data_IF_955829306453
#
_entry.id   IF_955829306453
#
_cell.length_a   1.000
_cell.length_b   1.000
_cell.length_c   1.000
_cell.angle_alpha   90.00
_cell.angle_beta   90.00
_cell.angle_gamma   90.00
#
_symmetry.space_group_name_H-M   'P 1'
#
loop_
_entity.id
_entity.type
_entity.pdbx_description
1 polymer ?
#
# COMPACT_ATOMS: atom_id res chain seq x y z
N UNK A 1 2.71 11.97 11.70
CA UNK A 1 2.90 11.34 10.37
C UNK A 1 1.76 10.68 9.46
N UNK A 2 2.37 11.24 8.12
CA UNK A 2 1.11 11.56 7.21
C UNK A 2 0.68 10.26 5.78
N UNK A 3 -0.22 9.40 6.35
CA UNK A 3 -0.40 8.34 4.82
C UNK A 3 -1.03 8.96 3.77
N UNK A 4 -0.33 9.30 2.55
CA UNK A 4 -1.29 9.15 0.99
C UNK A 4 -1.76 8.14 0.54
N UNK A 5 -3.12 8.07 0.73
CA UNK A 5 -3.77 6.97 -0.13
C UNK A 5 -4.10 7.32 -1.70
N UNK A 6 -3.69 6.87 -2.69
CA UNK A 6 -4.11 7.52 -3.78
C UNK A 6 -5.45 7.12 -4.11
N UNK A 7 -6.20 7.88 -4.94
CA UNK A 7 -7.49 7.99 -5.81
C UNK A 7 -7.49 8.80 -7.00
N UNK A 8 -8.58 8.22 -7.65
CA UNK A 8 -8.50 8.67 -9.39
C UNK A 8 -9.65 9.58 -9.32
N UNK A 9 -9.57 11.07 -9.51
CA UNK A 9 -10.85 11.48 -10.04
C UNK A 9 -10.68 11.93 -11.26
N UNK A 10 -11.97 12.59 -11.97
CA UNK A 10 -12.17 13.30 -13.65
C UNK A 10 -10.86 13.75 -13.62
N UNK A 11 -9.95 15.19 -13.11
CA UNK A 11 -9.00 15.81 -13.19
C UNK A 11 -8.14 15.40 -12.50
N UNK A 12 -7.84 14.47 -11.48
CA UNK A 12 -6.62 13.85 -10.85
C UNK A 12 -6.40 12.86 -10.56
N UNK A 13 -5.60 11.96 -11.95
CA UNK A 13 -4.86 10.57 -11.89
C UNK A 13 -3.94 10.00 -10.82
N UNK A 14 -4.04 8.92 -10.76
CA UNK A 14 -3.21 7.80 -9.61
C UNK A 14 -1.95 8.69 -9.75
N UNK A 15 -1.14 9.11 -10.75
CA UNK A 15 0.83 9.14 -10.91
C UNK A 15 0.43 11.18 -10.01
N UNK A 16 -0.27 11.52 -10.63
CA UNK A 16 -0.62 12.84 -10.39
C UNK A 16 -0.78 13.72 -9.25
N UNK A 17 -1.69 12.51 -8.22
CA UNK A 17 -2.20 12.87 -6.85
C UNK A 17 -1.03 12.08 -5.84
N UNK A 18 -0.23 11.10 -6.37
CA UNK A 18 0.99 11.01 -5.46
C UNK A 18 1.77 11.66 -5.54
N UNK A 19 2.09 12.38 -6.63
CA UNK A 19 3.28 13.51 -6.96
C UNK A 19 2.79 14.83 -6.09
N UNK A 20 1.94 15.12 -6.44
CA UNK A 20 1.47 16.14 -5.44
C UNK A 20 1.18 16.11 -4.18
N UNK A 21 0.98 14.66 -3.23
CA UNK A 21 1.19 14.40 -2.07
C UNK A 21 2.87 14.37 -1.09
N UNK A 22 3.80 13.69 -2.33
CA UNK A 22 5.17 14.11 -2.46
C UNK A 22 5.69 14.61 -2.21
N UNK A 23 5.43 16.08 -2.93
CA UNK A 23 5.93 17.28 -3.25
C UNK A 23 5.28 18.02 -1.97
N UNK A 24 4.69 18.09 -1.49
CA UNK A 24 3.99 18.50 0.29
C UNK A 24 4.20 17.79 0.96
N UNK A 25 5.17 17.01 0.76
CA UNK A 25 6.31 16.31 1.82
C UNK A 25 5.77 15.12 2.87
N UNK A 26 4.71 14.49 2.01
CA UNK A 26 4.02 12.94 2.55
C UNK A 26 5.67 11.84 2.21
N UNK A 27 5.57 11.20 3.25
CA UNK A 27 6.59 9.90 3.35
C UNK A 27 6.03 8.79 3.56
N UNK A 28 4.52 8.43 2.84
CA UNK A 28 4.22 7.17 2.92
C UNK A 28 2.91 7.37 2.02
N UNK A 29 3.30 6.80 0.92
CA UNK A 29 2.45 6.88 0.24
C UNK A 29 1.70 5.06 -0.21
N UNK A 30 -0.09 4.89 -0.02
CA UNK A 30 -0.63 3.57 -0.52
C UNK A 30 -1.17 3.58 -1.83
N UNK A 31 -0.93 2.88 -2.72
CA UNK A 31 -0.95 3.16 -3.99
C UNK A 31 -2.32 1.92 -3.82
N UNK A 32 -4.07 2.95 -4.15
CA UNK A 32 -5.36 1.74 -4.20
C UNK A 32 -5.55 2.60 -5.66
N UNK A 33 -6.48 1.24 -6.27
CA UNK A 33 -6.72 0.92 -7.23
C UNK A 33 -7.84 0.05 -7.96
N UNK A 34 -9.07 0.50 -6.86
CA UNK A 34 -10.29 -0.55 -6.43
C UNK A 34 -10.49 -0.58 -7.90
N UNK A 35 -10.58 -2.11 -8.15
CA UNK A 35 -11.30 -2.90 -9.23
C UNK A 35 -10.36 -3.41 -10.27
N UNK A 36 -8.99 -2.70 -10.42
CA UNK A 36 -8.12 -2.39 -11.50
C UNK A 36 -7.53 -3.71 -11.29
N UNK A 37 -7.45 -4.12 -12.87
CA UNK A 37 -6.43 -5.11 -13.31
C UNK A 37 -5.00 -5.34 -12.95
N UNK A 38 -4.71 -6.23 -12.28
CA UNK A 38 -3.04 -6.33 -11.74
C UNK A 38 -1.94 -5.57 -12.59
N UNK A 39 -2.47 -6.26 -14.02
CA UNK A 39 -1.56 -5.37 -15.13
C UNK A 39 -1.50 -3.58 -15.05
N UNK A 40 -2.85 -2.97 -14.54
CA UNK A 40 -3.10 -1.68 -14.43
C UNK A 40 -2.03 -1.63 -13.19
N UNK A 41 -2.37 -1.50 -12.11
CA UNK A 41 -1.79 -1.64 -10.62
C UNK A 41 -0.01 -2.32 -10.66
N UNK A 42 0.00 -3.11 -11.52
CA UNK A 42 1.92 -3.09 -12.25
C UNK A 42 2.31 -2.03 -12.77
N UNK A 43 1.38 -1.34 -13.78
CA UNK A 43 2.15 -0.62 -14.65
C UNK A 43 2.51 0.97 -13.76
N UNK A 44 0.99 1.34 -13.05
CA UNK A 44 1.40 2.38 -12.18
C UNK A 44 2.23 2.34 -10.96
N UNK A 45 2.31 1.12 -10.55
CA UNK A 45 3.55 0.76 -9.25
C UNK A 45 4.79 2.05 -10.26
N UNK A 46 5.21 1.07 -11.25
CA UNK A 46 6.40 1.36 -11.89
C UNK A 46 6.61 2.96 -12.47
N UNK A 47 5.98 3.32 -12.30
CA UNK A 47 5.68 5.07 -11.99
C UNK A 47 6.06 5.62 -10.81
N UNK A 48 5.45 5.44 -9.96
CA UNK A 48 5.03 5.59 -8.54
C UNK A 48 6.22 5.36 -7.94
N UNK A 49 6.94 4.03 -7.31
CA UNK A 49 7.99 3.61 -7.22
C UNK A 49 9.16 4.53 -7.24
N UNK A 50 10.09 5.42 -8.90
CA UNK A 50 10.76 6.26 -8.38
C UNK A 50 10.36 7.51 -7.83
N UNK A 51 9.01 7.97 -7.46
CA UNK A 51 8.32 9.19 -7.21
C UNK A 51 8.50 9.04 -5.88
N UNK A 52 8.20 8.14 -5.35
CA UNK A 52 8.40 7.83 -3.47
C UNK A 52 10.41 7.57 -3.32
N UNK A 53 10.52 6.93 -4.27
CA UNK A 53 12.07 6.66 -4.23
C UNK A 53 13.51 8.40 -3.72
N UNK A 54 12.46 9.23 -4.92
CA UNK A 54 13.05 10.47 -5.49
C UNK A 54 12.97 11.33 -3.67
N UNK A 55 12.09 10.97 -3.21
CA UNK A 55 11.86 11.92 -2.38
C UNK A 55 11.59 11.04 -0.47
N UNK A 56 12.10 9.88 -0.73
CA UNK A 56 12.35 8.87 0.62
C UNK A 56 11.32 8.39 1.24
N UNK A 57 10.22 8.25 0.32
CA UNK A 57 8.88 8.01 0.92
C UNK A 57 8.55 6.38 0.73
N UNK A 58 7.93 5.60 1.66
CA UNK A 58 7.88 4.68 2.11
C UNK A 58 6.59 4.16 0.59
N UNK A 59 6.68 3.35 0.02
CA UNK A 59 5.36 2.85 -0.76
C UNK A 59 4.78 1.55 -1.49
N UNK A 60 3.23 1.38 -0.41
CA UNK A 60 2.19 0.76 -0.19
C UNK A 60 1.89 -0.04 -1.04
N UNK A 61 1.20 -0.95 -1.13
CA UNK A 61 0.15 -1.50 -2.22
C UNK A 61 -0.58 -1.57 -1.70
N UNK A 62 -1.92 -1.68 -2.09
CA UNK A 62 -3.25 -1.91 -1.45
C UNK A 62 -3.88 -3.28 -2.04
N UNK A 63 -3.99 -4.47 -1.45
CA UNK A 63 -4.45 -5.54 -1.39
C UNK A 63 -3.64 -6.31 -2.69
N UNK A 64 -3.01 -6.56 -2.69
CA UNK A 64 -1.84 -6.92 -3.73
C UNK A 64 -0.44 -7.75 -3.23
N UNK A 65 -0.65 -8.63 -2.68
CA UNK A 65 0.32 -9.25 -1.60
C UNK A 65 0.97 -9.42 -3.08
N UNK A 66 0.53 -10.76 -4.04
CA UNK A 66 1.51 -11.02 -4.82
C UNK A 66 2.23 -10.47 -5.53
N UNK A 67 1.97 -9.28 -5.73
CA UNK A 67 2.73 -8.12 -6.13
C UNK A 67 3.77 -7.22 -5.82
N UNK A 68 3.83 -7.31 -4.61
CA UNK A 68 4.34 -6.66 -3.58
C UNK A 68 6.11 -6.51 -4.08
N UNK A 69 6.38 -8.01 -3.96
CA UNK A 69 7.87 -8.12 -4.48
C UNK A 69 8.11 -7.71 -6.31
N UNK A 70 6.88 -7.90 -6.71
CA UNK A 70 7.56 -7.56 -8.82
C UNK A 70 7.32 -6.07 -8.79
N UNK A 71 6.60 -5.22 -7.55
CA UNK A 71 6.36 -3.75 -7.49
C UNK A 71 7.86 -3.11 -7.12
N UNK A 72 8.24 -4.09 -6.11
CA UNK A 72 9.41 -2.86 -5.48
C UNK A 72 9.10 -2.84 -4.09
N UNK A 73 7.63 -2.71 -3.64
CA UNK A 73 6.65 -2.11 -2.69
C UNK A 73 7.56 -2.17 -1.30
N UNK A 74 7.42 -1.52 -0.29
CA UNK A 74 7.88 -1.79 1.08
C UNK A 74 6.87 -2.68 1.75
N UNK A 75 5.67 -2.72 1.51
CA UNK A 75 4.50 -3.14 1.76
C UNK A 75 3.10 -3.65 1.47
N UNK A 76 2.36 -3.53 2.37
CA UNK A 76 1.48 -3.91 1.70
C UNK A 76 -0.19 -3.73 2.83
N UNK A 77 -0.87 -2.97 2.62
CA UNK A 77 -2.31 -3.07 3.44
C UNK A 77 -3.67 -3.83 2.89
N UNK A 78 -4.09 -4.26 4.09
CA UNK A 78 -5.11 -5.33 3.83
C UNK A 78 -5.82 -5.17 4.92
N UNK A 79 -6.83 -5.25 4.02
CA UNK A 79 -8.61 -5.27 4.33
C UNK A 79 -9.56 -5.69 5.10
N UNK A 80 -10.42 -5.88 5.53
CA UNK A 80 -11.27 -7.03 6.27
C UNK A 80 -11.36 -8.23 5.95
N UNK A 81 -11.69 -8.31 4.58
CA UNK A 81 -11.80 -9.55 3.33
C UNK A 81 -11.37 -9.70 2.35
N UNK A 82 -9.85 -9.22 2.99
CA UNK A 82 -8.68 -9.75 2.05
C UNK A 82 -7.92 -10.90 2.79
N UNK A 83 -6.80 -11.14 2.12
CA UNK A 83 -5.78 -12.29 2.49
C UNK A 83 -5.19 -12.02 4.40
N UNK A 84 -5.40 -12.86 5.38
CA UNK A 84 -5.28 -12.78 6.44
C UNK A 84 -3.92 -12.17 6.71
N UNK A 85 -3.36 -11.02 7.63
CA UNK A 85 -2.34 -10.44 7.85
C UNK A 85 -1.28 -11.60 8.09
N UNK A 86 -1.28 -12.85 8.96
CA UNK A 86 -0.38 -13.77 9.36
C UNK A 86 0.19 -14.75 7.86
N UNK A 87 -0.72 -15.17 6.96
CA UNK A 87 -0.89 -15.44 5.74
C UNK A 87 0.10 -14.83 4.85
N UNK A 88 -0.34 -13.57 5.31
CA UNK A 88 0.66 -12.63 4.27
C UNK A 88 2.20 -12.34 4.73
N UNK A 89 2.16 -12.91 5.68
CA UNK A 89 3.50 -12.14 6.46
C UNK A 89 4.28 -13.65 6.06
N UNK A 90 3.73 -14.81 5.94
CA UNK A 90 4.54 -16.28 5.30
C UNK A 90 5.03 -16.04 4.43
N UNK A 91 4.01 -15.21 3.21
CA UNK A 91 4.35 -14.79 1.89
C UNK A 91 5.71 -13.97 1.77
N UNK A 92 5.91 -12.45 2.17
CA UNK A 92 6.51 -11.45 2.56
C UNK A 92 7.61 -11.18 3.11
N UNK A 93 7.76 -11.96 3.95
CA UNK A 93 8.56 -12.28 5.28
C UNK A 93 8.84 -11.13 6.49
N UNK A 94 9.70 -11.23 6.85
CA UNK A 94 9.86 -10.54 8.64
C UNK A 94 10.10 -8.62 8.26
N UNK A 95 10.63 -8.55 7.01
CA UNK A 95 10.76 -7.03 6.46
C UNK A 95 10.06 -6.59 5.98
N UNK A 96 8.83 -7.05 5.27
CA UNK A 96 7.88 -5.85 4.60
C UNK A 96 7.08 -5.82 5.42
N UNK A 97 6.18 -4.46 5.49
CA UNK A 97 5.36 -3.56 5.89
C UNK A 97 4.06 -4.61 5.55
N UNK A 98 3.65 -4.61 7.23
CA UNK A 98 1.65 -5.06 6.65
C UNK A 98 0.82 -4.57 7.18
N UNK A 99 0.33 -4.03 7.04
CA UNK A 99 -0.84 -3.08 7.11
C UNK A 99 -2.13 -3.19 7.52
N UNK A 100 -3.11 -3.21 8.43
CA UNK A 100 -4.87 -3.88 8.81
C UNK A 100 -5.42 -2.82 8.73
N UNK A 101 -6.70 -2.87 8.59
CA UNK A 101 -7.90 -2.47 8.85
C UNK A 101 -8.46 -2.84 9.47
N UNK A 102 -8.88 -1.94 10.88
CA UNK A 102 -9.37 -2.51 12.16
C UNK A 102 -10.63 -1.52 12.50
N UNK A 103 -12.11 -1.88 13.17
CA UNK A 103 -13.06 -1.36 12.99
C UNK A 103 -13.14 -1.40 14.72
N UNK A 104 -12.91 -2.50 15.17
CA UNK A 104 -13.60 -2.91 16.40
C UNK A 104 -12.13 -3.17 17.74
N UNK A 105 -12.01 -2.98 18.91
CA UNK A 105 -10.87 -3.32 19.55
C UNK A 105 -10.76 -4.91 19.53
N UNK A 106 -11.33 -5.80 19.46
CA UNK A 106 -10.63 -7.27 18.86
C UNK A 106 -10.50 -6.82 17.60
N UNK A 107 -10.79 -6.46 16.41
CA UNK A 107 -9.87 -6.28 15.18
C UNK A 107 -8.11 -5.89 15.17
N UNK A 108 -8.14 -4.99 16.26
CA UNK A 108 -7.08 -4.39 16.56
C UNK A 108 -6.16 -5.70 17.21
N UNK A 109 -6.73 -6.50 18.36
CA UNK A 109 -5.59 -7.80 19.03
C UNK A 109 -6.08 -8.58 18.22
N UNK A 110 -6.33 -8.90 17.21
CA UNK A 110 -6.62 -9.95 16.20
C UNK A 110 -5.04 -9.84 15.09
N UNK A 111 -5.03 -8.63 14.38
CA UNK A 111 -4.50 -8.15 14.11
C UNK A 111 -2.89 -7.80 14.38
N UNK A 112 -2.83 -7.26 15.86
CA UNK A 112 -1.40 -7.49 16.67
C UNK A 112 -1.03 -9.16 16.54
N UNK A 113 -1.76 -9.82 16.92
CA UNK A 113 -1.45 -11.52 16.97
C UNK A 113 -1.05 -11.97 15.74
N UNK A 114 -1.91 -11.48 14.56
CA UNK A 114 -1.14 -12.19 13.34
C UNK A 114 -0.13 -11.53 12.77
N UNK A 115 0.47 -10.67 13.49
CA UNK A 115 1.82 -9.61 12.82
C UNK A 115 1.69 -8.38 12.05
N UNK A 116 0.54 -7.83 11.97
CA UNK A 116 0.35 -6.38 11.33
C UNK A 116 1.45 -5.40 11.67
N UNK A 117 2.16 -4.13 11.22
CA UNK A 117 3.14 -3.13 11.87
C UNK A 117 2.00 -2.38 11.84
#
# INVERSE_FOLDING_TARGET
MFQYISHYTPSIGYIDGIRMALEGGCKWVQLRMKDAPEEEVLACAKEALPLCRQHGAKFILDDHVELVETAGADGVHLGKNDMPVDEARKILGPDKIIGGTANTIDDIIRLHRQGAD
#
